data_IF_312035366040
#
_entry.id   IF_312035366040
#
_cell.length_a   1.000
_cell.length_b   1.000
_cell.length_c   1.000
_cell.angle_alpha   90.00
_cell.angle_beta   90.00
_cell.angle_gamma   90.00
#
_symmetry.space_group_name_H-M   'P 1'
#
loop_
_entity.id
_entity.type
_entity.pdbx_description
1 polymer ?
#
# COMPACT_ATOMS: atom_id res chain seq x y z
N UNK A 1 1.95 -14.18 16.32
CA UNK A 1 3.11 -12.99 15.79
C UNK A 1 1.78 -12.38 15.21
N UNK A 2 1.38 -10.93 15.73
CA UNK A 2 0.64 -10.31 14.59
C UNK A 2 0.61 -10.48 13.42
N UNK A 3 -0.53 -10.33 12.50
CA UNK A 3 -0.41 -10.28 11.15
C UNK A 3 -0.20 -8.68 10.94
N UNK A 4 0.74 -8.56 9.97
CA UNK A 4 1.07 -7.29 9.47
C UNK A 4 -0.29 -6.51 8.98
N UNK A 5 -1.19 -5.88 8.86
CA UNK A 5 -1.87 -5.53 7.84
C UNK A 5 -1.55 -4.47 6.66
N UNK A 6 -1.47 -4.83 5.43
CA UNK A 6 -1.30 -4.25 4.06
C UNK A 6 -1.99 -3.67 3.45
N UNK A 7 -2.28 -2.20 3.76
CA UNK A 7 -3.38 -1.80 2.52
C UNK A 7 -2.50 -1.22 1.20
N UNK A 8 -3.08 -2.53 -0.40
CA UNK A 8 -2.33 -1.49 -1.21
C UNK A 8 -3.55 -0.98 -2.16
N UNK A 9 -3.07 0.32 -2.56
CA UNK A 9 -3.76 1.26 -3.37
C UNK A 9 -3.00 1.70 -4.90
N UNK A 10 -3.79 1.42 -5.51
CA UNK A 10 -3.51 1.86 -7.03
C UNK A 10 -3.88 1.04 -7.87
N UNK A 11 -3.85 1.22 -9.62
CA UNK A 11 -4.55 0.20 -10.32
C UNK A 11 -3.60 -0.47 -11.10
N UNK A 12 -3.44 -1.62 -11.35
CA UNK A 12 -2.35 -2.72 -11.95
C UNK A 12 -1.91 -3.40 -11.14
N UNK A 13 -1.72 -3.39 -9.86
CA UNK A 13 -0.92 -4.54 -9.01
C UNK A 13 -1.66 -5.74 -9.12
N UNK A 14 -0.16 -6.55 -9.62
CA UNK A 14 -0.62 -7.99 -9.70
C UNK A 14 -1.74 -9.19 -8.64
N UNK A 15 -2.29 -10.10 -8.72
CA UNK A 15 -2.84 -10.78 -7.89
C UNK A 15 -1.09 -11.52 -7.22
N UNK A 16 -0.33 -11.97 -7.87
CA UNK A 16 0.58 -12.44 -7.76
C UNK A 16 1.36 -11.81 -6.53
N UNK A 17 1.36 -10.79 -6.40
CA UNK A 17 1.83 -9.42 -5.21
C UNK A 17 1.13 -9.91 -4.26
N UNK A 18 -0.18 -10.09 -4.19
CA UNK A 18 -1.01 -10.60 -2.98
C UNK A 18 -0.95 -12.24 -2.82
N UNK A 19 -0.81 -12.77 -3.47
CA UNK A 19 -0.64 -14.22 -2.98
C UNK A 19 0.54 -14.11 -2.65
N UNK A 20 1.90 -14.12 -2.46
CA UNK A 20 3.56 -13.82 -1.95
C UNK A 20 3.28 -13.81 -0.66
N UNK A 21 2.38 -12.21 -0.71
CA UNK A 21 2.51 -11.38 0.75
C UNK A 21 1.61 -12.18 1.51
N UNK A 22 0.12 -12.77 1.00
CA UNK A 22 -0.60 -13.38 1.64
C UNK A 22 0.28 -14.82 2.64
N UNK A 23 0.77 -15.54 1.49
CA UNK A 23 1.69 -16.57 1.90
C UNK A 23 2.99 -16.05 3.23
N UNK A 24 3.64 -15.26 2.74
CA UNK A 24 4.32 -14.34 4.04
C UNK A 24 3.73 -14.11 5.56
N UNK A 25 2.63 -14.51 5.50
CA UNK A 25 1.48 -13.99 6.41
C UNK A 25 1.16 -12.67 6.55
N UNK A 26 1.40 -11.84 5.69
CA UNK A 26 0.55 -10.31 5.66
C UNK A 26 -1.15 -10.58 5.37
N UNK A 27 -1.51 -9.60 5.41
CA UNK A 27 -3.33 -9.32 5.94
C UNK A 27 -3.39 -8.31 4.74
N UNK A 28 -3.79 -8.73 3.51
CA UNK A 28 -3.57 -7.92 2.50
C UNK A 28 -4.78 -6.84 1.72
N UNK A 29 -5.19 -5.95 2.50
CA UNK A 29 -6.04 -4.97 1.65
C UNK A 29 -6.14 -4.51 0.64
N UNK A 30 -7.19 -4.47 -0.06
CA UNK A 30 -6.89 -3.41 -1.60
C UNK A 30 -8.08 -2.49 -1.41
N UNK A 31 -7.94 -1.39 -2.09
CA UNK A 31 -8.43 -0.46 -2.31
C UNK A 31 -8.36 0.72 -3.55
N UNK A 32 -9.35 0.91 -4.40
CA UNK A 32 -9.54 1.31 -5.30
C UNK A 32 -10.61 2.70 -4.95
N UNK A 33 -10.94 3.28 -3.96
CA UNK A 33 -11.30 4.37 -3.76
C UNK A 33 -10.34 4.91 -2.50
N UNK A 34 -9.95 6.95 -2.81
CA UNK A 34 -9.76 7.36 -1.78
C UNK A 34 -10.35 7.03 -0.42
N UNK A 35 -11.71 7.08 -0.43
CA UNK A 35 -12.53 7.31 0.76
C UNK A 35 -12.68 5.77 1.47
N UNK A 36 -12.23 5.28 0.83
CA UNK A 36 -12.38 3.14 1.50
C UNK A 36 -11.08 3.64 2.25
N UNK A 37 -10.14 3.42 1.38
CA UNK A 37 -8.92 3.65 1.32
C UNK A 37 -8.22 4.58 2.86
N UNK A 38 -9.07 5.60 3.00
CA UNK A 38 -8.85 6.38 4.26
C UNK A 38 -9.50 6.46 5.39
N UNK A 39 -10.85 5.56 4.79
CA UNK A 39 -11.25 4.55 6.29
C UNK A 39 -10.64 3.46 6.96
N UNK A 40 -9.94 2.84 6.22
CA UNK A 40 -9.15 1.85 6.64
C UNK A 40 -7.90 2.40 7.49
N UNK A 41 -7.06 3.35 6.90
CA UNK A 41 -6.06 3.44 7.64
C UNK A 41 -6.57 4.11 9.01
N UNK A 42 -7.48 5.17 8.91
CA UNK A 42 -8.32 5.97 10.28
C UNK A 42 -8.47 4.77 11.28
N UNK A 43 -9.49 3.81 10.97
CA UNK A 43 -9.60 2.99 11.54
C UNK A 43 -8.39 2.20 13.00
N UNK A 44 -7.31 2.41 12.13
CA UNK A 44 -6.01 1.44 12.04
C UNK A 44 -5.84 0.20 12.14
N UNK A 45 -6.66 -0.27 11.23
CA UNK A 45 -6.33 -1.46 10.75
C UNK A 45 -5.62 -1.80 9.87
N UNK A 46 -4.65 -0.69 9.72
CA UNK A 46 -3.77 -1.29 8.28
C UNK A 46 -2.49 -0.52 9.49
N UNK A 47 -1.03 -1.23 9.01
CA UNK A 47 -0.01 -0.88 9.41
C UNK A 47 0.80 -0.70 8.50
N UNK A 48 0.78 -1.21 7.05
CA UNK A 48 1.44 -0.61 6.27
C UNK A 48 0.70 -0.12 4.82
N UNK A 49 0.67 1.24 4.19
CA UNK A 49 0.01 1.53 2.98
C UNK A 49 0.99 1.88 1.95
N UNK A 50 0.73 0.55 0.73
CA UNK A 50 1.32 0.63 -0.29
C UNK A 50 0.71 1.14 -1.62
N UNK A 51 1.09 2.19 -2.20
CA UNK A 51 1.07 2.93 -3.15
C UNK A 51 1.65 2.69 -4.34
N UNK A 52 0.43 2.02 -5.27
CA UNK A 52 1.43 1.95 -6.72
C UNK A 52 1.12 2.98 -8.23
N UNK A 53 2.00 3.09 -8.76
CA UNK A 53 2.11 4.05 -9.61
C UNK A 53 1.37 5.24 -9.42
N UNK A 54 1.01 6.37 -10.66
CA UNK A 54 0.83 7.84 -10.20
C UNK A 54 -1.00 7.22 -10.25
N UNK A 55 -1.13 8.24 -9.14
CA UNK A 55 -2.50 8.36 -8.60
C UNK A 55 -3.07 9.65 -9.12
N UNK A 56 -4.25 9.78 -9.32
CA UNK A 56 -4.98 11.04 -10.06
C UNK A 56 -5.40 12.07 -8.44
N UNK A 57 -6.09 13.29 -9.00
CA UNK A 57 -5.71 14.16 -7.66
C UNK A 57 -6.51 14.04 -6.36
N UNK A 58 -7.76 12.95 -7.35
CA UNK A 58 -8.47 12.41 -5.99
C UNK A 58 -7.62 11.36 -4.36
N UNK A 59 -6.58 11.43 -5.16
CA UNK A 59 -5.75 10.53 -4.02
C UNK A 59 -4.27 11.66 -3.36
N UNK A 60 -4.71 12.73 -3.43
CA UNK A 60 -3.47 13.81 -3.31
C UNK A 60 -3.90 14.17 -1.40
N UNK A 61 -5.09 13.95 -0.76
CA UNK A 61 -5.69 14.22 0.40
C UNK A 61 -4.95 12.79 1.29
N UNK A 62 -5.62 12.08 0.46
CA UNK A 62 -5.30 10.31 1.10
C UNK A 62 -3.83 10.86 1.17
N UNK A 63 -2.55 10.54 0.58
CA UNK A 63 -1.38 10.54 0.14
C UNK A 63 -0.84 11.35 1.08
N UNK A 64 -1.19 12.38 1.65
CA UNK A 64 -0.80 13.30 2.50
C UNK A 64 -0.86 13.17 3.94
N UNK A 65 -2.56 12.43 4.09
CA UNK A 65 -2.58 11.67 5.73
C UNK A 65 -1.68 10.42 5.78
N UNK A 66 -1.92 9.48 4.35
CA UNK A 66 -1.08 8.13 5.17
C UNK A 66 0.47 8.77 5.26
N UNK A 67 1.05 9.81 4.17
CA UNK A 67 2.52 10.06 4.71
C UNK A 67 2.57 10.61 6.10
N UNK A 68 1.75 11.28 6.94
CA UNK A 68 1.75 11.88 8.22
C UNK A 68 1.60 10.42 8.93
N UNK A 69 0.91 9.33 8.58
CA UNK A 69 0.86 8.81 9.50
C UNK A 69 2.62 7.87 9.60
N UNK A 70 3.07 8.20 8.56
CA UNK A 70 4.64 7.23 8.55
C UNK A 70 4.28 5.67 8.23
N UNK A 71 3.06 5.55 7.53
CA UNK A 71 2.97 4.32 6.86
C UNK A 71 2.82 3.83 5.85
N UNK A 72 3.32 4.74 4.64
CA UNK A 72 3.15 4.81 3.46
C UNK A 72 4.63 4.91 2.70
N UNK A 73 4.35 4.41 2.34
CA UNK A 73 5.36 3.26 1.23
C UNK A 73 4.68 3.44 -0.35
N UNK A 74 5.10 4.63 -1.32
CA UNK A 74 4.61 5.11 -2.68
C UNK A 74 6.39 4.58 -3.61
N UNK A 75 5.85 4.02 -4.47
CA UNK A 75 6.50 2.89 -5.26
C UNK A 75 5.70 3.10 -6.93
N UNK A 76 6.59 4.20 -7.96
CA UNK A 76 5.82 4.37 -9.24
C UNK A 76 5.74 2.93 -9.90
N UNK A 77 6.69 1.85 -9.39
CA UNK A 77 6.08 0.42 -10.25
C UNK A 77 6.73 -0.72 -9.58
N UNK A 78 5.94 -1.83 -9.32
CA UNK A 78 6.38 -2.91 -8.68
C UNK A 78 7.38 -3.58 -9.34
N UNK A 79 7.86 -3.29 -10.51
CA UNK A 79 9.24 -4.14 -10.85
C UNK A 79 10.36 -3.02 -10.59
N UNK A 80 10.40 -2.15 -10.04
CA UNK A 80 10.99 -1.29 -9.40
C UNK A 80 11.32 -1.66 -7.77
N UNK A 81 10.43 -2.00 -7.28
CA UNK A 81 10.61 -2.82 -5.90
C UNK A 81 11.70 -3.61 -5.59
N UNK A 82 12.21 -4.86 -6.47
CA UNK A 82 13.07 -5.76 -6.33
C UNK A 82 14.58 -4.54 -6.41
N UNK A 83 14.46 -3.72 -7.33
CA UNK A 83 15.91 -2.58 -6.97
C UNK A 83 15.78 -1.48 -5.63
N UNK A 84 15.24 -0.96 -5.33
CA UNK A 84 14.48 -0.34 -4.46
C UNK A 84 15.46 -0.87 -3.13
N UNK A 85 14.57 -2.34 -2.85
CA UNK A 85 14.95 -3.31 -2.03
C UNK A 85 16.38 -3.50 -2.22
N UNK A 86 17.07 -4.16 -3.17
CA UNK A 86 18.21 -4.31 -3.73
C UNK A 86 19.17 -3.25 -3.12
N UNK A 87 18.41 -1.89 -3.25
CA UNK A 87 19.87 -0.84 -3.20
C UNK A 87 19.30 -0.04 -1.43
N UNK A 88 19.16 -0.93 -0.66
CA UNK A 88 19.29 -1.04 0.80
C UNK A 88 17.77 -0.12 1.53
N UNK A 89 16.66 0.16 0.91
CA UNK A 89 15.22 0.88 1.88
C UNK A 89 15.67 -0.57 3.02
#
# INVERSE_FOLDING_TARGET
>A
MKNSTLLIVGVGVPSELTEVLAKAGCEVQRSDSPLTAAIALVRGDVDLVLMVGPQDESWNDFTDAAFATGKLVSVESLIAIPTALANGL
#
